data_IF_408475134901
#
_entry.id   IF_408475134901
#
_cell.length_a   1.000
_cell.length_b   1.000
_cell.length_c   1.000
_cell.angle_alpha   90.00
_cell.angle_beta   90.00
_cell.angle_gamma   90.00
#
_symmetry.space_group_name_H-M   'P 1'
#
loop_
_entity.id
_entity.type
_entity.pdbx_description
1 polymer ?
#
# COMPACT_ATOMS: atom_id res chain seq x y z
N UNK A 1 22.02 -27.81 6.93
CA UNK A 1 21.26 -28.30 6.19
C UNK A 1 19.84 -27.56 6.71
N UNK A 2 19.98 -26.07 6.92
CA UNK A 2 18.78 -25.41 7.17
C UNK A 2 19.15 -24.18 6.01
N UNK A 3 20.10 -23.69 5.86
CA UNK A 3 19.94 -22.74 4.85
C UNK A 3 19.44 -23.11 3.86
N UNK A 4 19.54 -24.23 2.90
CA UNK A 4 19.12 -25.04 1.52
C UNK A 4 17.20 -24.91 1.75
N UNK A 5 16.97 -25.20 2.82
CA UNK A 5 15.00 -24.95 2.87
C UNK A 5 15.13 -23.97 3.06
N UNK A 6 15.68 -22.81 3.70
CA UNK A 6 14.82 -21.13 4.02
C UNK A 6 15.19 -20.70 2.41
N UNK A 7 16.45 -20.81 1.52
CA UNK A 7 16.35 -20.11 0.40
C UNK A 7 15.63 -20.65 -0.29
N UNK A 8 14.88 -21.95 -0.50
CA UNK A 8 14.25 -22.53 -1.46
C UNK A 8 12.79 -21.98 -1.25
N UNK A 9 12.47 -21.88 0.29
CA UNK A 9 11.16 -21.28 0.97
C UNK A 9 10.65 -19.44 0.11
N UNK A 10 11.98 -18.81 0.63
CA UNK A 10 11.66 -17.70 -0.18
C UNK A 10 11.62 -17.47 -1.64
N UNK A 11 12.41 -18.06 -2.28
CA UNK A 11 12.79 -17.87 -3.90
C UNK A 11 11.18 -18.58 -4.21
N UNK A 12 10.47 -19.00 -3.48
CA UNK A 12 8.72 -19.81 -3.29
C UNK A 12 7.73 -18.64 -3.69
N UNK A 13 8.22 -17.98 -2.28
CA UNK A 13 7.65 -16.69 -1.81
C UNK A 13 7.98 -15.71 -2.78
N UNK A 14 8.26 -15.56 -3.79
CA UNK A 14 9.12 -14.68 -4.34
C UNK A 14 8.42 -15.14 -6.04
N UNK A 15 8.49 -15.83 -6.33
CA UNK A 15 7.79 -16.48 -7.70
C UNK A 15 6.03 -16.30 -7.68
N UNK A 16 5.29 -16.12 -6.44
CA UNK A 16 3.88 -16.47 -5.92
C UNK A 16 3.63 -15.07 -6.21
N UNK A 17 4.42 -14.35 -5.50
CA UNK A 17 4.05 -12.90 -5.80
C UNK A 17 4.20 -11.97 -6.90
N UNK A 18 5.33 -12.78 -7.64
CA UNK A 18 5.24 -12.50 -8.85
C UNK A 18 3.94 -12.80 -10.16
N UNK A 19 3.43 -14.17 -9.79
CA UNK A 19 2.68 -14.39 -10.19
C UNK A 19 1.42 -13.85 -10.15
N UNK A 20 1.17 -13.60 -8.33
CA UNK A 20 -0.11 -12.69 -8.45
C UNK A 20 -0.23 -11.38 -8.90
N UNK A 21 0.92 -10.61 -9.02
CA UNK A 21 1.00 -9.16 -10.53
C UNK A 21 0.61 -9.42 -11.38
N UNK A 22 0.93 -10.65 -12.13
CA UNK A 22 0.58 -10.93 -13.58
C UNK A 22 -0.75 -11.24 -13.34
N UNK A 23 -1.23 -12.02 -12.67
CA UNK A 23 -2.54 -12.45 -12.79
C UNK A 23 -3.51 -11.13 -12.60
N UNK A 24 -3.53 -10.15 -11.58
CA UNK A 24 -3.99 -9.15 -11.52
C UNK A 24 -3.92 -8.11 -12.60
N UNK A 25 -2.72 -7.84 -12.92
CA UNK A 25 -2.54 -7.14 -14.41
C UNK A 25 -3.98 -7.50 -15.68
N UNK A 26 -3.47 -9.03 -15.71
CA UNK A 26 -4.26 -9.64 -16.83
C UNK A 26 -5.64 -9.59 -16.30
N UNK A 27 -6.28 -9.74 -15.40
CA UNK A 27 -8.08 -9.43 -14.87
C UNK A 27 -8.12 -7.73 -15.24
N UNK A 28 -7.19 -7.32 -14.70
CA UNK A 28 -7.59 -5.86 -15.30
C UNK A 28 -7.28 -5.42 -16.38
N UNK A 29 -6.63 -5.74 -17.29
CA UNK A 29 -6.99 -5.83 -19.22
C UNK A 29 -8.45 -6.37 -19.37
N UNK A 30 -8.53 -7.57 -19.14
CA UNK A 30 -9.75 -8.20 -19.28
C UNK A 30 -11.29 -7.14 -18.91
N UNK A 31 -11.45 -6.57 -17.75
CA UNK A 31 -12.12 -5.67 -17.43
C UNK A 31 -11.99 -4.60 -17.78
N UNK A 32 -11.25 -3.82 -18.40
CA UNK A 32 -10.93 -2.75 -18.96
C UNK A 32 -11.43 -2.70 -20.66
N UNK A 33 -10.94 -3.83 -21.07
CA UNK A 33 -11.30 -4.19 -22.77
C UNK A 33 -12.90 -3.74 -22.75
N UNK A 34 -13.80 -4.15 -21.47
CA UNK A 34 -15.58 -3.85 -21.27
C UNK A 34 -16.01 -2.79 -21.34
N UNK A 35 -15.08 -2.42 -20.62
CA UNK A 35 -15.30 -0.52 -20.23
C UNK A 35 -15.97 0.25 -21.32
N UNK A 36 -16.80 1.34 -21.17
CA UNK A 36 -16.81 2.44 -21.37
C UNK A 36 -15.98 3.28 -22.41
N UNK A 37 -15.76 3.66 -23.55
CA UNK A 37 -14.04 4.80 -23.56
C UNK A 37 -14.31 5.87 -22.10
N UNK A 38 -13.66 6.26 -21.93
CA UNK A 38 -12.97 7.20 -21.05
C UNK A 38 -13.21 6.56 -19.21
N UNK A 39 -13.40 5.64 -19.30
CA UNK A 39 -13.71 5.09 -17.59
C UNK A 39 -12.60 4.48 -17.31
N UNK A 40 -12.21 3.88 -18.61
CA UNK A 40 -10.56 3.14 -17.86
C UNK A 40 -9.25 4.29 -17.00
N UNK A 41 -9.46 5.64 -17.97
CA UNK A 41 -8.68 6.87 -17.78
C UNK A 41 -9.37 7.06 -16.46
N UNK A 42 -10.55 7.51 -16.15
CA UNK A 42 -11.05 7.66 -14.69
C UNK A 42 -10.72 6.92 -14.04
N UNK A 43 -10.47 5.60 -13.86
CA UNK A 43 -9.96 4.51 -12.84
C UNK A 43 -8.49 4.63 -12.89
N UNK A 44 -7.85 4.96 -13.78
CA UNK A 44 -6.27 5.24 -13.17
C UNK A 44 -6.19 6.59 -12.34
N UNK A 45 -7.20 7.70 -12.66
CA UNK A 45 -7.08 9.20 -11.93
C UNK A 45 -7.84 9.09 -10.36
N UNK A 46 -8.59 8.00 -10.48
CA UNK A 46 -9.60 7.84 -9.08
C UNK A 46 -8.87 7.79 -7.91
N UNK A 47 -8.79 8.67 -6.62
CA UNK A 47 -8.55 8.33 -5.71
C UNK A 47 -9.57 7.11 -5.29
N UNK A 48 -9.19 6.29 -4.32
CA UNK A 48 -10.15 5.40 -4.13
C UNK A 48 -9.54 5.70 -2.27
N UNK A 49 -10.12 6.15 -1.61
CA UNK A 49 -10.28 6.13 -0.23
C UNK A 49 -10.67 4.55 0.46
N UNK A 50 -9.80 4.18 1.12
CA UNK A 50 -10.17 3.42 2.16
C UNK A 50 -10.65 3.89 2.98
N UNK A 51 -11.62 4.10 3.22
CA UNK A 51 -12.32 4.78 4.78
C UNK A 51 -11.31 4.17 5.31
N UNK A 52 -10.98 4.98 6.62
CA UNK A 52 -9.97 4.89 7.76
C UNK A 52 -10.95 4.53 8.76
N UNK A 53 -11.13 3.28 8.30
CA UNK A 53 -12.13 2.18 9.34
C UNK A 53 -11.04 2.10 10.24
N UNK A 54 -11.03 2.64 11.95
CA UNK A 54 -10.63 2.00 12.88
C UNK A 54 -10.99 0.51 12.67
N UNK A 55 -9.83 -0.36 12.57
CA UNK A 55 -9.32 -1.21 12.71
C UNK A 55 -9.40 -1.66 14.30
N UNK A 56 -10.35 -0.93 15.23
CA UNK A 56 -9.69 -0.63 16.73
C UNK A 56 -10.10 -2.53 17.12
N UNK A 57 -9.18 -3.31 17.15
CA UNK A 57 -8.59 -3.74 18.01
C UNK A 57 -7.87 -2.98 18.80
N UNK A 58 -8.16 -2.67 19.87
CA UNK A 58 -7.41 -2.10 21.10
C UNK A 58 -6.12 -1.35 20.73
N UNK A 59 -5.18 -2.16 19.88
CA UNK A 59 -3.54 -2.17 20.32
C UNK A 59 -3.07 -1.91 18.75
N UNK A 60 -3.92 -1.75 17.92
CA UNK A 60 -3.04 -1.30 16.15
C UNK A 60 -3.99 -0.33 15.88
N UNK A 61 -3.60 0.96 15.37
CA UNK A 61 -4.27 2.00 14.53
C UNK A 61 -3.64 1.24 13.09
N UNK A 62 -4.37 1.47 12.06
CA UNK A 62 -3.98 1.57 10.58
C UNK A 62 -4.17 2.82 10.38
N UNK A 63 -3.02 3.17 9.58
CA UNK A 63 -2.98 4.58 8.89
C UNK A 63 -3.03 3.87 6.97
N UNK A 64 -4.15 4.47 6.78
CA UNK A 64 -4.16 4.34 4.84
C UNK A 64 -3.48 5.42 4.06
N UNK A 65 -2.56 5.06 3.68
CA UNK A 65 -2.16 5.88 1.99
C UNK A 65 -2.45 5.67 1.38
N UNK A 66 -2.06 6.06 -0.11
CA UNK A 66 -2.34 5.72 -1.09
C UNK A 66 -1.11 5.68 -2.07
N UNK A 67 -0.49 4.65 -2.64
CA UNK A 67 0.20 3.93 -3.73
C UNK A 67 0.10 3.85 -5.03
N UNK A 68 0.70 3.76 -6.29
CA UNK A 68 0.74 3.06 -7.52
C UNK A 68 0.08 1.69 -7.64
N UNK A 69 -0.35 1.09 -8.33
CA UNK A 69 -0.37 -0.68 -8.59
C UNK A 69 0.54 -0.97 -8.82
N UNK A 70 1.74 -1.86 -8.41
CA UNK A 70 1.94 -2.51 -9.53
C UNK A 70 1.83 -3.72 -11.03
N UNK A 71 0.46 -3.58 -10.45
CA UNK A 71 0.06 -4.40 -11.60
C UNK A 71 -0.67 -3.13 -12.52
N UNK A 72 -2.19 -2.56 -12.28
CA UNK A 72 -2.73 -2.16 -13.48
C UNK A 72 -2.54 -0.06 -13.00
N UNK A 73 -1.48 0.06 -12.55
CA UNK A 73 -0.98 1.28 -12.30
C UNK A 73 -1.94 2.23 -11.92
N UNK A 74 -3.21 2.05 -11.02
CA UNK A 74 -3.77 2.59 -10.69
C UNK A 74 -3.99 2.96 -9.24
N UNK A 75 -4.49 4.03 -8.74
CA UNK A 75 -4.04 4.19 -6.91
C UNK A 75 -4.44 3.10 -6.24
N UNK A 76 -3.89 2.29 -5.65
CA UNK A 76 -4.18 1.49 -4.97
C UNK A 76 -3.79 2.04 -3.10
N UNK A 77 -4.58 1.31 -2.30
CA UNK A 77 -4.14 2.05 -0.61
C UNK A 77 -3.53 0.73 -0.27
N UNK A 78 -2.60 1.50 0.68
CA UNK A 78 -1.47 1.00 1.73
C UNK A 78 -1.91 1.14 3.21
N UNK A 79 -1.77 0.27 3.87
CA UNK A 79 -1.77 0.30 5.10
C UNK A 79 -0.57 0.15 5.99
N UNK A 80 -0.42 1.20 7.11
CA UNK A 80 0.60 0.87 8.00
C UNK A 80 0.08 0.56 9.44
N UNK A 81 0.53 -0.33 9.88
CA UNK A 81 0.74 -0.90 11.61
C UNK A 81 1.61 -0.02 12.41
N UNK A 82 1.84 1.20 12.24
CA UNK A 82 2.35 1.76 13.71
C UNK A 82 2.26 3.02 13.29
N UNK A 83 2.25 4.05 14.59
CA UNK A 83 2.54 5.63 15.12
C UNK A 83 3.02 6.63 14.70
N UNK A 84 4.60 5.81 13.77
CA UNK A 84 5.51 6.88 13.54
C UNK A 84 5.32 7.01 11.78
N UNK A 85 4.47 6.81 11.33
CA UNK A 85 4.28 7.27 9.78
C UNK A 85 4.55 8.66 9.33
N UNK A 86 4.50 9.44 9.92
CA UNK A 86 4.76 11.06 10.09
C UNK A 86 6.28 11.16 10.74
N UNK A 87 7.02 10.72 10.93
CA UNK A 87 8.01 11.12 11.60
C UNK A 87 9.23 9.47 11.89
N UNK A 88 8.97 8.70 11.67
CA UNK A 88 9.64 7.77 11.62
C UNK A 88 10.69 7.29 10.23
N UNK A 89 12.06 6.88 10.41
CA UNK A 89 13.40 6.64 9.40
C UNK A 89 11.99 5.88 8.02
N UNK A 90 12.93 5.29 6.94
CA UNK A 90 12.40 4.44 5.81
C UNK A 90 12.19 3.13 6.06
N UNK A 91 13.41 2.95 7.22
CA UNK A 91 13.31 1.02 7.85
C UNK A 91 11.84 1.40 8.75
N UNK A 92 11.65 1.92 9.23
CA UNK A 92 10.28 1.82 10.59
C UNK A 92 8.84 2.11 9.44
N UNK A 93 8.70 2.79 8.35
CA UNK A 93 7.75 2.75 7.68
C UNK A 93 7.58 1.47 6.74
N UNK A 94 9.22 1.25 6.08
CA UNK A 94 9.29 -0.24 5.60
C UNK A 94 8.23 -1.47 6.33
N UNK A 95 8.65 -1.40 7.56
CA UNK A 95 8.32 -2.51 8.37
C UNK A 95 7.41 -2.48 9.17
N UNK A 96 6.41 -1.13 9.05
CA UNK A 96 5.61 -0.96 9.23
C UNK A 96 3.91 -1.49 8.35
N UNK A 97 4.35 -1.48 6.97
CA UNK A 97 3.71 -1.91 5.98
C UNK A 97 2.68 -3.20 6.64
N UNK A 98 1.27 -3.04 7.08
CA UNK A 98 0.53 -4.23 7.17
C UNK A 98 0.43 -5.10 5.42
N UNK A 99 -0.32 -4.41 4.50
CA UNK A 99 -1.08 -4.71 3.25
C UNK A 99 -1.38 -3.31 2.18
N UNK A 100 -0.72 -3.75 0.92
CA UNK A 100 -1.52 -3.20 -0.37
C UNK A 100 -2.50 -4.00 -0.53
N UNK A 101 -3.51 -3.31 -0.87
CA UNK A 101 -4.76 -3.12 -1.82
C UNK A 101 -5.47 -2.60 -3.02
N UNK A 102 -5.35 -2.75 -3.80
CA UNK A 102 -5.94 -2.50 -5.40
C UNK A 102 -7.33 -2.72 -5.58
N UNK A 103 -8.23 -1.60 -5.37
CA UNK A 103 -9.67 -1.86 -5.83
C UNK A 103 -10.48 -2.46 -7.09
N UNK A 104 -8.91 -1.61 -7.97
CA UNK A 104 -9.32 -2.09 -9.71
C UNK A 104 -8.76 -3.03 -9.58
N UNK A 105 -7.90 -4.11 -9.89
CA UNK A 105 -6.90 -5.35 -10.50
C UNK A 105 -7.52 -6.07 -9.40
N UNK A 106 -7.93 -5.81 -8.04
CA UNK A 106 -8.05 -7.10 -6.90
C UNK A 106 -6.88 -7.64 -6.44
N UNK A 107 -5.44 -6.95 -6.63
CA UNK A 107 -4.55 -7.41 -5.93
C UNK A 107 -4.33 -6.99 -4.62
N UNK A 108 -3.38 -7.87 -3.85
CA UNK A 108 -3.23 -8.10 -2.36
C UNK A 108 -1.99 -8.46 -2.40
N UNK A 109 -1.01 -7.79 -1.41
CA UNK A 109 0.15 -7.81 -1.17
C UNK A 109 0.38 -7.73 0.29
N UNK A 110 1.09 -8.51 0.80
CA UNK A 110 1.19 -8.43 2.28
C UNK A 110 2.76 -7.85 2.81
N UNK A 111 2.61 -7.22 3.48
CA UNK A 111 3.95 -6.77 4.54
C UNK A 111 4.72 -6.25 3.47
N UNK A 112 6.46 -5.53 4.07
CA UNK A 112 7.36 -5.30 2.84
C UNK A 112 8.11 -5.93 2.11
N UNK A 113 7.74 -7.31 2.57
CA UNK A 113 8.79 -8.36 1.56
C UNK A 113 7.81 -8.47 0.33
N UNK A 114 6.86 -8.44 0.51
CA UNK A 114 5.92 -8.84 -0.89
C UNK A 114 5.88 -7.59 -1.68
N UNK A 115 5.95 -6.42 -0.87
CA UNK A 115 5.89 -4.87 -1.55
C UNK A 115 7.35 -4.50 -2.93
N UNK A 116 8.27 -5.57 -1.65
CA UNK A 116 9.66 -5.01 -2.31
C UNK A 116 10.11 -5.87 -3.68
N UNK A 117 9.01 -7.39 -3.38
CA UNK A 117 9.12 -7.98 -4.69
C UNK A 117 8.26 -7.82 -5.66
N UNK A 118 7.38 -6.95 -5.59
CA UNK A 118 6.65 -6.50 -6.76
C UNK A 118 7.04 -5.11 -7.12
N UNK A 119 8.64 -4.75 -6.63
CA UNK A 119 8.77 -3.48 -6.63
C UNK A 119 8.52 -2.11 -6.63
N UNK A 120 7.78 -2.63 -5.34
CA UNK A 120 6.49 -1.09 -4.54
C UNK A 120 7.60 -0.41 -4.08
N UNK A 121 8.03 0.72 -3.73
CA UNK A 121 8.32 1.38 -2.42
C UNK A 121 7.43 2.39 -1.83
N UNK A 122 7.50 1.58 -0.55
CA UNK A 122 6.95 2.71 0.67
C UNK A 122 7.09 4.08 0.89
N UNK A 123 8.75 4.91 0.47
CA UNK A 123 8.18 6.33 0.53
C UNK A 123 7.28 6.95 -1.03
N UNK A 124 6.76 6.73 -1.69
CA UNK A 124 5.85 7.14 -2.73
C UNK A 124 4.32 6.65 -1.93
N UNK A 125 4.30 6.22 -1.06
CA UNK A 125 2.87 6.21 -0.18
C UNK A 125 2.46 7.70 0.04
N UNK A 126 1.60 8.08 -0.50
CA UNK A 126 1.23 9.36 0.01
C UNK A 126 -0.07 9.33 1.03
N UNK A 127 0.26 10.23 2.14
CA UNK A 127 -0.69 10.15 3.29
C UNK A 127 -1.70 11.15 3.21
N UNK A 128 -3.19 11.12 3.44
CA UNK A 128 -3.78 11.94 2.98
C UNK A 128 -3.96 13.07 3.98
N UNK A 129 -4.11 14.55 3.44
CA UNK A 129 -3.88 14.99 5.00
C UNK A 129 -5.46 15.27 5.76
N UNK A 130 -6.38 14.69 5.84
CA UNK A 130 -7.15 14.21 6.92
C UNK A 130 -6.25 13.16 7.85
N UNK A 131 -5.92 12.22 6.87
CA UNK A 131 -4.85 11.00 8.00
C UNK A 131 -3.73 11.96 8.70
N UNK A 132 -2.99 12.75 7.75
CA UNK A 132 -1.90 13.13 8.88
C UNK A 132 -2.93 13.96 9.79
N UNK A 133 -3.60 14.96 9.92
CA UNK A 133 -4.72 15.88 10.85
C UNK A 133 -4.93 15.08 11.77
N UNK A 134 -5.71 13.74 11.49
CA UNK A 134 -5.91 12.56 12.38
C UNK A 134 -5.46 12.16 13.13
N UNK A 135 -3.86 11.89 12.93
CA UNK A 135 -2.77 11.41 13.82
C UNK A 135 -2.30 12.89 14.43
N UNK A 136 -2.38 13.66 13.76
CA UNK A 136 -1.92 14.76 15.32
C UNK A 136 -2.75 14.95 16.58
N UNK A 137 -3.78 15.07 15.81
CA UNK A 137 -5.06 15.06 16.82
C UNK A 137 -5.32 13.83 17.87
N UNK A 138 -5.03 12.80 17.67
CA UNK A 138 -4.70 11.80 18.05
C UNK A 138 -3.84 11.59 19.36
N UNK A 139 -2.31 12.27 18.69
CA UNK A 139 -1.14 12.23 19.27
C UNK A 139 -0.84 13.67 20.22
N UNK A 140 -1.89 14.29 20.33
CA UNK A 140 -1.69 15.85 20.70
C UNK A 140 -0.71 16.46 20.54
N UNK A 141 -0.57 16.27 19.18
CA UNK A 141 0.30 16.97 18.36
C UNK A 141 0.36 18.31 17.17
N UNK A 142 -0.64 19.22 17.57
CA UNK A 142 -1.20 20.15 16.50
C UNK A 142 -0.18 20.95 15.84
N UNK A 143 1.62 20.62 16.57
CA UNK A 143 2.05 22.23 16.07
C UNK A 143 3.47 22.09 15.41
N UNK A 144 3.59 20.58 14.37
CA UNK A 144 4.68 20.19 13.75
C UNK A 144 4.77 19.56 12.67
N UNK A 145 4.02 19.78 11.79
CA UNK A 145 3.30 19.54 10.48
C UNK A 145 3.54 20.69 9.47
N UNK A 146 4.40 21.98 10.01
CA UNK A 146 4.73 23.05 9.17
C UNK A 146 6.11 22.76 7.88
N UNK A 147 7.08 21.68 8.51
CA UNK A 147 8.29 21.69 7.74
C UNK A 147 8.13 20.67 6.81
N UNK A 148 7.26 20.33 5.74
CA UNK A 148 7.35 19.17 4.94
C UNK A 148 7.25 19.16 3.71
N UNK A 149 6.97 21.04 3.35
CA UNK A 149 6.79 21.37 2.03
C UNK A 149 8.41 22.08 1.59
N UNK A 150 9.62 21.69 1.11
CA UNK A 150 10.84 21.50 0.64
C UNK A 150 11.25 20.42 -0.67
#
# INVERSE_FOLDING_TARGET
>A
MIDVSINESMAKGEREVRRRVEQARRSYELRVEKLPKGVADALQKGTYPIPLAELSGRDSMFVAGQIECPACYCNASIAFVDYLIGSGSYAERRNSVAFLLCQVCQLRLEGASELDVAGVDVRWAELPEITLKGMAEFYGQSDTFEDLSD
#
